data_IF_679897837009
#
_entry.id   IF_679897837009
#
_cell.length_a   1.000
_cell.length_b   1.000
_cell.length_c   1.000
_cell.angle_alpha   90.00
_cell.angle_beta   90.00
_cell.angle_gamma   90.00
#
_symmetry.space_group_name_H-M   'P 1'
#
loop_
_entity.id
_entity.type
_entity.pdbx_description
1 polymer ?
#
# COMPACT_ATOMS: atom_id res chain seq x y z
N UNK A 1 -18.78 10.57 2.38
CA UNK A 1 -18.52 9.01 1.90
C UNK A 1 -17.92 8.68 3.21
N UNK A 2 -18.61 7.55 3.59
CA UNK A 2 -18.25 6.71 5.26
C UNK A 2 -17.33 5.58 4.69
N UNK A 3 -16.57 5.40 5.06
CA UNK A 3 -15.65 3.65 5.17
C UNK A 3 -16.53 3.16 6.95
N UNK A 4 -17.05 2.15 6.43
CA UNK A 4 -16.64 1.18 7.80
C UNK A 4 -16.14 -0.25 7.18
N UNK A 5 -15.31 -0.52 7.73
CA UNK A 5 -14.43 -2.54 7.85
C UNK A 5 -14.03 -2.38 8.93
N UNK A 6 -12.65 -3.74 8.59
CA UNK A 6 -11.56 -3.93 9.31
C UNK A 6 -10.63 -4.96 8.55
N UNK A 7 -9.83 -5.13 8.75
CA UNK A 7 -8.69 -5.81 8.36
C UNK A 7 -8.11 -6.55 9.06
N UNK A 8 -7.45 -7.55 9.15
CA UNK A 8 -6.57 -8.61 10.04
C UNK A 8 -5.08 -9.02 9.40
N UNK A 9 -4.12 -8.70 9.99
CA UNK A 9 -2.86 -9.07 9.49
C UNK A 9 -2.22 -9.65 10.19
N UNK A 10 -1.44 -11.50 9.77
CA UNK A 10 -0.65 -11.99 10.60
C UNK A 10 1.05 -11.74 9.97
N UNK A 11 1.61 -12.04 10.42
CA UNK A 11 3.12 -11.64 9.97
C UNK A 11 4.29 -12.52 10.79
N UNK A 12 5.10 -12.71 10.55
CA UNK A 12 6.18 -13.48 10.77
C UNK A 12 7.57 -13.05 9.93
N UNK A 13 8.97 -12.67 11.36
CA UNK A 13 10.21 -12.30 11.06
C UNK A 13 11.40 -12.68 11.85
N UNK A 14 12.05 -13.56 11.28
CA UNK A 14 13.29 -14.40 11.87
C UNK A 14 14.09 -13.06 12.12
N UNK A 15 14.38 -12.12 11.04
CA UNK A 15 15.50 -10.99 10.65
C UNK A 15 16.08 -11.23 10.15
N UNK A 16 16.44 -12.33 8.56
CA UNK A 16 17.05 -12.48 7.43
C UNK A 16 15.68 -12.85 6.26
N UNK A 17 14.65 -13.36 7.07
CA UNK A 17 13.24 -13.27 6.38
C UNK A 17 11.99 -13.48 7.42
N UNK A 18 11.13 -12.96 6.09
CA UNK A 18 9.93 -12.97 6.92
C UNK A 18 8.52 -12.99 6.05
N UNK A 19 7.47 -13.79 6.23
CA UNK A 19 6.14 -13.20 5.52
C UNK A 19 4.97 -12.58 6.25
N UNK A 20 4.18 -11.97 5.41
CA UNK A 20 3.24 -11.47 5.60
C UNK A 20 2.05 -12.18 5.10
N UNK A 21 0.96 -12.37 5.29
CA UNK A 21 -0.66 -12.14 4.97
C UNK A 21 -1.53 -11.71 5.82
N UNK A 22 -2.59 -10.97 5.08
CA UNK A 22 -3.96 -9.93 5.59
C UNK A 22 -4.52 -10.14 4.82
N UNK A 23 -5.69 -9.46 4.92
CA UNK A 23 -6.90 -9.54 4.77
C UNK A 23 -7.91 -8.39 5.44
N UNK A 24 -9.23 -7.92 4.36
CA UNK A 24 -10.22 -7.23 4.65
C UNK A 24 -11.27 -7.00 4.62
N UNK A 25 -12.35 -6.36 4.69
CA UNK A 25 -13.47 -6.01 3.82
C UNK A 25 -14.05 -4.64 4.10
N UNK A 26 -14.48 -4.18 3.48
CA UNK A 26 -14.91 -2.61 3.83
C UNK A 26 -16.29 -2.55 3.17
N UNK A 27 -17.05 -1.68 3.93
CA UNK A 27 -18.44 -1.18 3.28
C UNK A 27 -18.23 0.50 3.04
N UNK A 28 -18.68 0.84 2.01
CA UNK A 28 -18.82 2.08 1.48
C UNK A 28 -20.23 2.71 1.44
N UNK A 29 -20.45 4.39 2.91
CA UNK A 29 -21.92 4.51 2.52
C UNK A 29 -21.74 5.72 2.29
N UNK A 30 -22.16 6.59 1.19
CA UNK A 30 -22.15 7.96 0.89
C UNK A 30 -23.79 8.62 0.76
N UNK A 31 -24.07 9.97 0.96
CA UNK A 31 -25.02 10.36 0.93
C UNK A 31 -24.99 10.68 -0.69
N UNK A 32 -26.09 10.65 -1.73
CA UNK A 32 -26.32 10.35 -2.73
C UNK A 32 -25.15 9.31 -3.36
N UNK A 33 -24.81 9.05 -3.43
CA UNK A 33 -23.67 7.53 -3.87
C UNK A 33 -24.06 6.67 -3.15
N UNK A 34 -24.01 5.44 -4.58
CA UNK A 34 -24.21 4.47 -4.44
C UNK A 34 -23.50 3.54 -3.16
N UNK A 35 -23.95 2.51 -2.66
CA UNK A 35 -23.19 1.65 -1.40
C UNK A 35 -22.21 1.05 -2.27
N UNK A 36 -21.26 0.75 -2.16
CA UNK A 36 -19.97 -0.61 -2.37
C UNK A 36 -19.80 -1.45 -1.10
N UNK A 37 -19.26 -2.55 -1.56
CA UNK A 37 -18.07 -3.26 -0.62
C UNK A 37 -17.31 -3.36 -1.14
N UNK A 38 -16.37 -4.03 -0.75
CA UNK A 38 -14.71 -4.33 -1.14
C UNK A 38 -14.39 -5.14 -0.58
N UNK A 39 -13.83 -6.41 -0.30
CA UNK A 39 -12.36 -7.59 -0.65
C UNK A 39 -11.61 -6.98 -0.58
N UNK A 40 -10.04 -7.39 0.30
CA UNK A 40 -9.05 -7.11 -0.11
C UNK A 40 -7.95 -8.14 0.38
N UNK A 41 -7.30 -8.64 0.61
CA UNK A 41 -5.77 -9.45 0.75
C UNK A 41 -4.48 -8.95 0.03
N UNK A 42 -3.99 -9.04 1.56
CA UNK A 42 -2.31 -8.95 0.92
C UNK A 42 -1.31 -10.16 0.88
N UNK A 43 -0.51 -10.63 0.54
CA UNK A 43 0.72 -11.45 1.25
C UNK A 43 1.99 -11.03 0.60
N UNK A 44 2.74 -11.49 1.24
CA UNK A 44 4.15 -11.37 0.38
C UNK A 44 5.49 -11.85 1.82
N UNK A 45 6.46 -11.95 0.96
CA UNK A 45 7.81 -12.54 1.64
C UNK A 45 8.85 -12.08 1.56
N UNK A 46 9.78 -11.69 2.42
CA UNK A 46 10.71 -10.93 1.51
C UNK A 46 12.18 -12.05 2.64
N UNK A 47 13.09 -10.96 2.08
CA UNK A 47 14.52 -11.65 2.54
C UNK A 47 15.24 -10.36 3.07
N UNK A 48 16.66 -10.60 3.38
CA UNK A 48 17.38 -9.53 4.10
C UNK A 48 18.95 -10.56 3.83
N UNK A 49 19.05 -10.69 2.40
CA UNK A 49 20.38 -11.27 1.97
C UNK A 49 21.42 -10.61 2.55
N UNK A 50 21.33 -9.65 3.19
CA UNK A 50 22.69 -9.08 3.88
C UNK A 50 22.45 -7.90 4.32
N UNK A 51 22.44 -8.12 5.61
CA UNK A 51 21.96 -7.04 7.44
C UNK A 51 22.99 -6.66 8.14
N UNK A 52 23.74 -6.00 8.12
CA UNK A 52 24.57 -5.51 9.00
C UNK A 52 24.31 -4.24 9.79
N UNK A 53 25.09 -3.91 10.80
CA UNK A 53 24.44 -2.59 11.81
C UNK A 53 24.53 -1.58 10.50
N UNK A 54 25.53 -1.58 9.53
CA UNK A 54 25.42 -0.06 8.82
C UNK A 54 24.57 -0.37 7.47
N UNK A 55 24.24 -1.39 7.13
CA UNK A 55 23.76 -1.94 6.07
C UNK A 55 22.48 -2.76 6.09
N UNK A 56 21.82 -2.69 4.96
CA UNK A 56 20.65 -3.66 4.91
C UNK A 56 20.04 -3.52 4.02
N UNK A 57 20.08 -5.14 3.39
CA UNK A 57 19.49 -5.28 1.46
C UNK A 57 17.98 -6.22 2.10
N UNK A 58 17.05 -5.49 1.69
CA UNK A 58 16.19 -6.40 1.07
C UNK A 58 15.15 -6.45 0.30
N UNK A 59 14.46 -7.60 -0.42
CA UNK A 59 14.02 -7.98 -1.55
C UNK A 59 12.93 -8.82 -0.89
N UNK A 60 12.35 -9.21 -1.56
CA UNK A 60 10.82 -10.14 -1.10
C UNK A 60 9.95 -10.24 -2.42
N UNK A 61 8.64 -10.93 -2.50
CA UNK A 61 7.83 -10.67 -3.47
C UNK A 61 6.20 -10.39 -2.69
N UNK A 62 5.77 -9.46 -3.46
CA UNK A 62 4.40 -9.39 -2.57
C UNK A 62 3.07 -9.30 -3.54
N UNK A 63 2.10 -9.53 -3.19
CA UNK A 63 1.09 -9.89 -3.92
C UNK A 63 -0.04 -8.94 -3.20
N UNK A 64 -1.42 -8.58 -4.04
CA UNK A 64 -2.68 -7.96 -3.41
C UNK A 64 -3.50 -8.29 -4.05
N UNK A 65 -4.45 -8.81 -3.65
CA UNK A 65 -5.57 -9.05 -4.57
C UNK A 65 -7.09 -7.71 -4.18
N UNK A 66 -7.64 -7.23 -4.61
CA UNK A 66 -8.77 -5.79 -4.59
C UNK A 66 -10.14 -6.69 -5.36
N UNK A 67 -11.34 -6.69 -4.29
CA UNK A 67 -12.78 -6.87 -5.33
C UNK A 67 -13.41 -5.90 -4.63
N UNK A 68 -14.20 -5.63 -5.54
CA UNK A 68 -15.49 -4.22 -5.20
C UNK A 68 -16.57 -4.64 -5.94
N UNK A 69 -17.75 -4.67 -5.04
CA UNK A 69 -18.98 -5.65 -5.30
C UNK A 69 -19.51 -4.41 -6.62
N UNK A 70 -19.14 -3.36 -7.01
CA UNK A 70 -19.66 -2.26 -8.10
C UNK A 70 -18.55 -1.64 -8.68
N UNK A 71 -18.81 -1.01 -9.79
CA UNK A 71 -17.74 -0.18 -10.51
C UNK A 71 -18.61 1.25 -10.19
N UNK A 72 -17.69 2.14 -9.54
CA UNK A 72 -18.30 3.43 -9.30
C UNK A 72 -17.12 4.34 -9.47
N UNK A 73 -16.75 3.95 -10.51
CA UNK A 73 -15.24 5.01 -10.99
C UNK A 73 -15.67 6.13 -11.64
N UNK A 74 -16.92 6.33 -12.10
CA UNK A 74 -17.22 7.88 -12.84
C UNK A 74 -17.55 8.80 -11.76
N UNK A 75 -17.68 10.09 -12.92
CA UNK A 75 -17.64 11.68 -11.70
C UNK A 75 -19.10 11.98 -11.73
N UNK A 76 -20.39 10.83 -12.38
CA UNK A 76 -21.44 11.47 -12.65
C UNK A 76 -22.26 10.83 -10.73
N UNK A 77 -23.68 11.60 -11.14
CA UNK A 77 -24.67 11.71 -9.86
C UNK A 77 -24.98 10.45 -9.76
N UNK A 78 -24.21 9.55 -7.86
CA UNK A 78 -24.19 8.34 -7.41
C UNK A 78 -23.38 7.53 -7.83
N UNK A 79 -21.96 8.04 -8.95
CA UNK A 79 -20.92 7.38 -8.75
C UNK A 79 -20.11 7.73 -7.68
N UNK A 80 -18.99 7.30 -7.02
CA UNK A 80 -18.24 7.21 -6.04
C UNK A 80 -16.77 8.33 -6.60
N UNK A 81 -16.81 8.02 -8.23
CA UNK A 81 -15.53 9.15 -8.56
C UNK A 81 -14.03 8.54 -7.76
N UNK A 82 -14.23 7.00 -7.59
CA UNK A 82 -12.76 6.32 -7.46
C UNK A 82 -12.85 4.86 -7.92
N UNK A 83 -11.12 4.44 -8.15
CA UNK A 83 -10.72 3.15 -8.64
C UNK A 83 -11.81 2.10 -8.12
N UNK A 84 -12.61 1.52 -8.31
CA UNK A 84 -13.28 0.28 -8.08
C UNK A 84 -13.61 -0.48 -8.43
N UNK A 85 -11.94 -1.44 -9.10
CA UNK A 85 -12.30 -2.65 -9.89
C UNK A 85 -12.67 -3.80 -9.31
N UNK A 86 -13.08 -4.85 -10.43
CA UNK A 86 -13.04 -6.15 -10.23
C UNK A 86 -12.07 -6.90 -10.27
N UNK A 87 -11.63 -7.98 -9.45
CA UNK A 87 -11.08 -8.86 -9.44
C UNK A 87 -9.38 -8.17 -9.87
N UNK A 88 -9.11 -7.28 -9.13
CA UNK A 88 -7.48 -6.66 -9.20
C UNK A 88 -6.94 -7.42 -8.52
N UNK A 89 -5.77 -8.12 -9.27
CA UNK A 89 -4.74 -8.67 -8.52
C UNK A 89 -2.95 -7.69 -9.40
N UNK A 90 -2.07 -7.75 -8.19
CA UNK A 90 -0.94 -7.24 -8.07
C UNK A 90 0.13 -7.82 -7.76
N UNK A 91 0.79 -8.40 -8.34
CA UNK A 91 2.66 -8.97 -8.18
C UNK A 91 3.74 -7.92 -8.50
N UNK A 92 4.29 -7.78 -7.14
CA UNK A 92 5.65 -7.09 -7.26
C UNK A 92 6.92 -7.39 -6.74
N UNK A 93 8.22 -7.31 -7.08
CA UNK A 93 9.52 -7.65 -6.64
C UNK A 93 10.02 -6.20 -5.82
N UNK A 94 9.53 -6.19 -5.18
CA UNK A 94 10.37 -4.70 -3.79
C UNK A 94 11.71 -5.15 -3.74
N UNK A 95 12.61 -4.06 -3.96
CA UNK A 95 13.98 -4.07 -3.35
C UNK A 95 14.14 -2.87 -2.75
N UNK A 96 15.20 -3.15 -1.47
CA UNK A 96 15.61 -1.95 -0.92
C UNK A 96 16.82 -2.03 -0.30
N UNK A 97 17.27 -0.70 -0.66
CA UNK A 97 18.74 -0.58 -0.03
C UNK A 97 18.99 0.66 1.18
N UNK A 98 19.33 -0.17 2.77
CA UNK A 98 19.47 1.11 3.72
C UNK A 98 21.17 1.32 4.13
N UNK A 99 21.19 2.39 4.08
CA UNK A 99 22.78 2.47 4.62
C UNK A 99 23.01 3.54 5.36
N UNK A 100 23.27 3.14 6.77
CA UNK A 100 23.46 3.89 8.07
C UNK A 100 24.79 4.45 7.83
N UNK A 101 25.20 5.97 8.15
CA UNK A 101 26.67 6.45 8.14
C UNK A 101 26.64 7.47 9.88
N UNK A 102 27.62 7.63 10.63
CA UNK A 102 27.44 8.30 11.73
C UNK A 102 25.93 9.13 11.85
N UNK A 103 26.00 10.13 11.17
CA UNK A 103 24.83 11.21 11.13
C UNK A 103 23.47 11.08 9.78
N UNK A 104 23.81 9.92 9.29
CA UNK A 104 22.75 10.19 8.21
C UNK A 104 22.79 8.47 7.87
N UNK A 105 21.38 8.44 7.53
CA UNK A 105 20.37 7.42 7.21
C UNK A 105 19.98 7.61 5.42
N UNK A 106 20.55 6.89 4.71
CA UNK A 106 20.06 6.75 3.38
C UNK A 106 19.49 5.55 2.77
N UNK A 107 18.22 5.74 2.81
CA UNK A 107 17.20 4.39 1.83
C UNK A 107 17.07 4.96 0.84
N UNK A 108 17.53 4.09 -0.22
CA UNK A 108 16.74 3.24 -1.83
C UNK A 108 16.00 2.35 -1.86
N UNK A 109 15.19 2.59 -2.35
CA UNK A 109 14.30 1.67 -2.79
C UNK A 109 13.44 1.82 -4.31
N UNK A 110 12.63 0.35 -4.57
CA UNK A 110 12.58 0.35 -5.84
C UNK A 110 11.69 -0.69 -6.04
N UNK A 111 10.38 -0.89 -7.06
CA UNK A 111 9.90 -2.01 -7.11
C UNK A 111 9.24 -2.39 -8.56
N UNK A 112 9.62 -3.95 -8.74
CA UNK A 112 8.79 -3.58 -10.53
C UNK A 112 7.79 -5.15 -10.21
N UNK A 113 6.59 -4.24 -10.66
CA UNK A 113 5.40 -5.18 -10.57
C UNK A 113 4.50 -5.33 -12.12
N UNK A 114 3.75 -6.32 -11.77
CA UNK A 114 2.72 -6.71 -12.99
C UNK A 114 1.29 -6.63 -12.17
N UNK A 115 0.39 -5.90 -12.59
CA UNK A 115 -1.38 -5.63 -12.75
C UNK A 115 -1.88 -6.11 -13.34
N UNK A 116 -3.10 -6.66 -13.15
CA UNK A 116 -4.48 -6.68 -13.74
C UNK A 116 -5.56 -6.78 -13.12
N UNK A 117 -6.47 -6.24 -13.93
CA UNK A 117 -7.70 -5.95 -13.39
C UNK A 117 -9.11 -5.73 -14.43
N UNK A 118 -10.26 -6.13 -13.57
CA UNK A 118 -11.09 -5.94 -14.79
C UNK A 118 -12.33 -5.10 -14.03
N UNK A 119 -13.22 -4.29 -14.87
CA UNK A 119 -13.93 -3.10 -14.33
C UNK A 119 -15.30 -4.10 -14.91
N UNK A 120 -16.61 -4.04 -14.20
CA UNK A 120 -17.48 -4.46 -14.72
C UNK A 120 -18.78 -3.27 -15.36
N UNK A 121 -19.37 -3.37 -16.25
CA UNK A 121 -20.05 -2.70 -16.04
C UNK A 121 -20.71 -1.42 -15.43
N UNK A 122 -20.58 -0.58 -15.56
CA UNK A 122 -21.80 0.07 -14.79
C UNK A 122 -22.63 0.95 -15.07
N UNK A 123 -23.45 1.39 -14.37
CA UNK A 123 -24.55 2.46 -15.20
C UNK A 123 -24.39 3.89 -14.92
N UNK A 124 -24.34 4.86 -15.93
CA UNK A 124 -24.13 5.65 -16.14
C UNK A 124 -24.70 6.86 -14.93
N UNK A 125 -25.83 6.91 -14.10
CA UNK A 125 -26.45 7.26 -13.04
C UNK A 125 -27.38 5.92 -12.23
N UNK A 126 -26.17 5.47 -11.18
CA UNK A 126 -26.29 3.92 -10.62
C UNK A 126 -27.38 4.74 -10.04
N UNK A 127 -27.90 5.49 -9.43
CA UNK A 127 -29.21 5.77 -8.39
C UNK A 127 -30.37 6.22 -9.21
N UNK A 128 -30.32 6.09 -10.47
CA UNK A 128 -31.50 6.35 -11.68
C UNK A 128 -32.00 5.82 -12.05
N UNK A 129 -32.76 5.09 -11.85
CA UNK A 129 -33.29 4.07 -13.09
C UNK A 129 -33.41 4.10 -14.60
N UNK A 130 -32.74 3.58 -15.66
CA UNK A 130 -33.27 3.88 -17.27
C UNK A 130 -31.91 4.64 -18.16
N UNK A 131 -30.87 4.48 -17.29
CA UNK A 131 -29.93 4.82 -18.46
C UNK A 131 -28.96 4.52 -18.73
N UNK A 132 -28.18 4.18 -20.01
CA UNK A 132 -27.32 3.28 -20.19
C UNK A 132 -26.12 2.58 -19.37
N UNK A 133 -25.92 1.65 -19.67
CA UNK A 133 -24.56 1.00 -18.91
C UNK A 133 -23.80 1.09 -19.71
N UNK A 134 -22.75 1.65 -18.66
CA UNK A 134 -21.24 1.31 -19.94
C UNK A 134 -20.43 -0.07 -19.88
N UNK A 135 -20.02 -0.12 -21.00
CA UNK A 135 -19.42 -1.50 -21.83
C UNK A 135 -19.01 -2.29 -20.60
N UNK A 136 -18.29 -1.43 -19.92
CA UNK A 136 -17.15 -1.84 -18.53
C UNK A 136 -15.81 -1.95 -19.42
N UNK A 137 -14.67 -1.85 -18.66
CA UNK A 137 -13.50 -2.18 -19.26
C UNK A 137 -12.43 -3.19 -18.01
N UNK A 138 -10.83 -3.10 -18.85
CA UNK A 138 -10.02 -3.99 -17.83
C UNK A 138 -8.94 -3.28 -18.49
N UNK A 139 -7.82 -3.77 -18.01
CA UNK A 139 -6.43 -3.16 -17.83
C UNK A 139 -5.41 -4.53 -17.46
N UNK A 140 -4.23 -4.36 -18.49
CA UNK A 140 -3.11 -5.42 -17.61
C UNK A 140 -2.17 -4.37 -17.61
N UNK A 141 -0.57 -4.02 -16.87
CA UNK A 141 0.03 -3.04 -16.83
C UNK A 141 1.24 -3.62 -16.10
N UNK A 142 2.34 -3.27 -16.22
CA UNK A 142 3.37 -3.26 -15.55
C UNK A 142 3.75 -2.24 -15.25
N UNK A 143 4.07 -2.25 -13.69
CA UNK A 143 4.47 -1.08 -12.99
C UNK A 143 5.54 -0.99 -12.46
N UNK A 144 6.59 0.23 -12.15
CA UNK A 144 8.03 -0.07 -11.93
C UNK A 144 7.84 1.33 -11.12
N UNK A 145 7.99 1.33 -10.12
CA UNK A 145 7.77 2.18 -8.94
C UNK A 145 9.34 2.34 -7.84
N UNK A 146 10.17 3.49 -8.25
CA UNK A 146 11.55 3.83 -7.44
C UNK A 146 10.92 4.84 -6.00
N UNK A 147 12.03 4.54 -5.31
CA UNK A 147 11.86 5.82 -3.91
C UNK A 147 13.54 6.35 -3.55
N UNK A 148 13.79 7.31 -3.02
CA UNK A 148 15.04 7.57 -2.48
C UNK A 148 14.59 8.67 -1.06
N UNK A 149 15.35 8.51 -0.39
CA UNK A 149 14.69 8.47 1.00
C UNK A 149 16.08 9.02 1.96
N UNK A 150 16.40 10.46 2.13
CA UNK A 150 17.28 10.60 2.96
C UNK A 150 16.53 11.42 3.93
N UNK A 151 17.52 10.79 5.38
CA UNK A 151 17.15 11.18 6.71
C UNK A 151 18.45 11.21 7.41
N UNK A 152 18.38 12.82 7.71
CA UNK A 152 19.52 13.53 9.19
C UNK A 152 18.84 12.72 10.31
N UNK A 153 19.72 12.43 11.14
CA UNK A 153 20.01 11.81 12.21
C UNK A 153 20.49 12.90 13.49
N UNK A 154 20.68 14.70 12.40
CA UNK A 154 21.36 15.16 13.33
C UNK A 154 20.29 15.70 14.71
N UNK A 155 18.84 15.71 14.53
CA UNK A 155 18.33 15.88 15.52
C UNK A 155 18.29 15.30 17.00
N UNK A 156 18.89 13.99 16.63
CA UNK A 156 18.64 13.28 18.24
C UNK A 156 19.73 13.89 19.83
N UNK A 157 20.62 14.63 18.66
CA UNK A 157 21.91 15.42 20.03
C UNK A 157 21.55 16.71 20.42
N UNK A 158 20.39 17.20 20.26
CA UNK A 158 20.00 18.40 20.08
C UNK A 158 18.39 18.39 21.67
N UNK A 159 18.27 17.09 21.81
CA UNK A 159 16.92 16.53 22.92
C UNK A 159 17.77 16.42 24.33
N UNK A 160 19.13 15.66 24.43
CA UNK A 160 20.06 15.16 25.72
C UNK A 160 21.21 16.40 25.27
N UNK A 161 21.12 17.22 26.35
CA UNK A 161 22.59 17.95 26.41
C UNK A 161 23.20 16.84 27.51
N UNK A 162 24.29 16.45 26.76
CA UNK A 162 25.06 15.75 28.31
C UNK A 162 25.19 16.76 29.67
N UNK A 163 24.47 15.88 30.33
CA UNK A 163 24.86 16.36 32.00
C UNK A 163 26.19 16.35 32.44
N UNK A 164 26.83 17.51 32.43
CA UNK A 164 28.10 17.56 32.97
C UNK A 164 28.41 16.93 34.50
N UNK A 165 28.65 16.16 34.60
CA UNK A 165 28.65 15.57 35.94
C UNK A 165 29.57 16.54 36.58
N UNK A 166 30.20 17.40 37.53
CA UNK A 166 30.84 18.24 38.19
C UNK A 166 31.21 17.57 39.10
N UNK A 167 32.25 16.92 38.87
CA UNK A 167 33.13 16.86 40.75
C UNK A 167 33.54 17.64 40.80
N UNK A 168 33.47 18.32 42.25
CA UNK A 168 34.09 19.23 43.09
C UNK A 168 34.41 18.29 44.02
N UNK A 169 36.14 17.92 44.20
CA UNK A 169 36.53 17.50 45.55
C UNK A 169 36.63 18.56 46.51
#
# INVERSE_FOLDING_TARGET
MTKNGGTLQLSYDDGDAGFYVGGGGYSYLGQNVASNTSINANAGVYLRPYHDEYRQLQTGLSMSYMDYSKNLSYFTYGQGGYFSPQNYVSVSLPVSLTEKYDNWTMKLGGSVGYQSYSQDKSAYFPTQFGVAADPGDGGEQWVCQGSLLFRDLEERHRLYPARRGGLQG
#
